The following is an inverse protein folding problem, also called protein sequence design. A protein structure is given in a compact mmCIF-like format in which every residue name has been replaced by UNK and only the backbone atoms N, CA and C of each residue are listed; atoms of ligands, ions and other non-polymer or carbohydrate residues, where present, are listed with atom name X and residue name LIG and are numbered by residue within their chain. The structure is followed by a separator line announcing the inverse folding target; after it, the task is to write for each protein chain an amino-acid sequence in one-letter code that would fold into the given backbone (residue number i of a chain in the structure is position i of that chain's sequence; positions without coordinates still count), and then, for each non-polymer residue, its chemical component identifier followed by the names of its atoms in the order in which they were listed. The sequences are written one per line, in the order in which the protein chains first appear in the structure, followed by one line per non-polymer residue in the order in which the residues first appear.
data_IF_595501740202
#
_entry.id   IF_595501740202
#
_cell.length_a   1.000
_cell.length_b   1.000
_cell.length_c   1.000
_cell.angle_alpha   90.00
_cell.angle_beta   90.00
_cell.angle_gamma   90.00
#
_symmetry.space_group_name_H-M   'P 1'
#
loop_
_entity.id
_entity.type
_entity.pdbx_description
1 polymer ?
#
# COMPACT_ATOMS: atom_id res chain seq x y z
N UNK A 1 -2.33 12.28 -13.54
CA UNK A 1 -2.55 11.77 -11.73
C UNK A 1 -2.89 10.40 -12.18
N UNK A 2 -2.37 9.27 -11.66
CA UNK A 2 -2.93 8.13 -11.47
C UNK A 2 -2.60 7.81 -9.70
N UNK A 3 -3.96 7.45 -9.27
CA UNK A 3 -4.01 6.90 -8.03
C UNK A 3 -3.61 5.47 -7.62
N UNK A 4 -3.90 5.10 -6.36
CA UNK A 4 -3.07 3.79 -5.71
C UNK A 4 -4.08 4.13 -4.66
N UNK A 5 -4.77 2.78 -4.19
CA UNK A 5 -5.49 2.23 -3.20
C UNK A 5 -4.92 1.36 -2.28
N UNK A 6 -4.35 2.45 -0.65
CA UNK A 6 -4.14 1.83 0.33
C UNK A 6 -5.35 1.04 1.05
N UNK A 7 -4.75 -0.66 0.88
CA UNK A 7 -5.92 -1.21 1.90
C UNK A 7 -4.86 -2.11 3.00
N UNK A 8 -5.93 -2.44 4.43
CA UNK A 8 -5.32 -3.71 5.29
C UNK A 8 -6.58 -4.83 5.26
N UNK A 9 -5.94 -5.61 5.08
CA UNK A 9 -6.33 -7.18 5.12
C UNK A 9 -5.97 -8.33 6.15
N UNK A 10 -6.29 -8.94 6.24
CA UNK A 10 -6.35 -10.31 6.85
C UNK A 10 -6.39 -11.93 5.78
N UNK A 11 -4.95 -12.15 5.85
CA UNK A 11 -5.11 -13.97 5.53
C UNK A 11 -5.50 -15.12 6.37
N UNK A 12 -6.05 -16.26 5.27
CA UNK A 12 -6.67 -17.05 6.40
C UNK A 12 -6.27 -17.56 7.69
N UNK A 13 -5.04 -17.33 8.18
CA UNK A 13 -4.17 -16.88 9.19
C UNK A 13 -4.69 -15.97 10.60
N UNK A 14 -5.44 -15.28 9.89
CA UNK A 14 -5.46 -13.85 10.42
C UNK A 14 -4.24 -12.82 10.58
N UNK A 15 -3.42 -13.21 9.86
CA UNK A 15 -1.90 -12.30 9.38
C UNK A 15 -2.48 -11.09 8.55
N UNK A 16 -2.59 -9.73 9.64
CA UNK A 16 -2.23 -8.80 9.33
C UNK A 16 -1.88 -8.41 7.96
N UNK A 17 -2.14 -7.84 7.03
CA UNK A 17 -1.27 -7.39 6.09
C UNK A 17 -1.55 -6.35 4.76
N UNK A 18 -0.79 -5.44 4.28
CA UNK A 18 -1.43 -4.46 3.58
C UNK A 18 -1.16 -4.09 1.98
N UNK A 19 -2.16 -3.79 1.56
CA UNK A 19 -1.77 -3.85 0.11
C UNK A 19 -1.86 -2.11 -0.90
N UNK A 20 -0.94 -2.08 -1.70
CA UNK A 20 -1.34 -0.79 -2.42
C UNK A 20 -1.49 -1.43 -4.02
N UNK A 21 -2.84 -0.75 -4.59
CA UNK A 21 -3.58 -1.72 -5.76
C UNK A 21 -3.95 -0.53 -6.51
N UNK A 22 -3.30 -0.94 -8.03
CA UNK A 22 -3.91 0.49 -9.37
C UNK A 22 -5.22 0.66 -9.16
N UNK A 23 -5.60 2.23 -8.68
CA UNK A 23 -7.54 2.46 -9.15
C UNK A 23 -8.52 2.06 -9.95
N UNK A 24 -7.62 1.69 -11.03
CA UNK A 24 -8.21 0.94 -12.25
C UNK A 24 -8.32 -0.09 -12.52
N UNK A 25 -7.28 -1.04 -11.70
CA UNK A 25 -7.66 -2.50 -11.28
C UNK A 25 -7.38 -2.78 -10.40
N UNK A 26 -8.53 -2.68 -9.55
CA UNK A 26 -8.37 -3.23 -7.91
C UNK A 26 -8.68 -4.70 -7.59
N UNK A 27 -8.62 -5.38 -8.45
CA UNK A 27 -9.11 -7.30 -8.76
C UNK A 27 -7.58 -7.84 -9.11
N UNK A 28 -6.31 -6.97 -9.20
CA UNK A 28 -5.54 -7.90 -9.80
C UNK A 28 -4.06 -7.58 -8.99
N UNK A 29 -3.57 -8.59 -9.21
CA UNK A 29 -2.25 -8.67 -8.07
C UNK A 29 -2.00 -7.31 -7.77
N UNK A 30 -1.50 -6.43 -6.45
CA UNK A 30 -1.07 -5.47 -5.52
C UNK A 30 0.78 -4.98 -6.75
N UNK A 31 0.52 -3.90 -6.54
CA UNK A 31 1.70 -3.49 -6.76
C UNK A 31 2.89 -3.19 -5.99
N UNK A 32 2.13 -3.54 -4.58
CA UNK A 32 3.69 -3.17 -3.57
C UNK A 32 2.05 -4.09 -2.51
N UNK A 33 2.67 -5.08 -1.44
CA UNK A 33 2.05 -5.52 -0.50
C UNK A 33 3.33 -5.68 0.65
N UNK A 34 2.79 -5.21 1.88
CA UNK A 34 3.34 -4.98 3.55
C UNK A 34 3.29 -5.87 4.56
N UNK A 35 3.61 -6.96 4.61
CA UNK A 35 3.39 -8.32 5.52
C UNK A 35 4.06 -7.94 7.39
N UNK A 36 4.11 -8.59 7.83
CA UNK A 36 4.10 -8.73 9.14
C UNK A 36 5.39 -9.95 9.54
N UNK A 37 5.81 -10.45 8.47
CA UNK A 37 6.85 -11.97 8.33
C UNK A 37 7.11 -12.36 6.97
N UNK A 38 8.55 -13.07 6.91
CA UNK A 38 9.00 -12.96 5.07
C UNK A 38 8.27 -14.07 4.46
N UNK A 39 7.18 -13.64 3.68
CA UNK A 39 6.72 -14.00 2.31
C UNK A 39 7.74 -13.54 2.01
N UNK A 40 8.11 -14.55 0.70
CA UNK A 40 9.55 -14.65 -0.16
C UNK A 40 9.03 -13.63 -1.26
N UNK A 41 9.06 -12.78 -0.91
CA UNK A 41 8.91 -11.38 -2.07
C UNK A 41 8.40 -10.13 -1.61
N UNK A 42 8.36 -9.80 -0.29
CA UNK A 42 7.37 -9.28 0.72
C UNK A 42 8.60 -8.31 1.30
N UNK A 43 8.53 -7.24 1.05
CA UNK A 43 9.40 -5.83 1.78
C UNK A 43 9.14 -5.66 3.39
N UNK A 44 9.97 -5.62 3.71
CA UNK A 44 9.94 -5.06 5.25
C UNK A 44 10.38 -3.33 5.34
N UNK A 45 9.24 -3.15 6.46
CA UNK A 45 9.52 -1.96 6.77
C UNK A 45 10.05 -2.17 8.28
N UNK A 46 11.41 -2.35 8.14
CA UNK A 46 12.25 -1.97 9.52
C UNK A 46 13.44 -0.82 8.74
N UNK A 47 12.65 0.34 9.01
CA UNK A 47 13.58 1.28 9.01
C UNK A 47 13.16 3.32 8.13
N UNK A 48 11.77 2.77 7.59
CA UNK A 48 10.92 4.27 6.82
C UNK A 48 10.26 4.64 6.90
N UNK A 49 10.15 5.23 8.23
CA UNK A 49 9.39 6.38 8.81
C UNK A 49 7.92 6.08 9.19
N UNK A 50 7.56 5.05 8.75
CA UNK A 50 5.61 4.93 9.20
C UNK A 50 5.63 4.85 11.20
N UNK A 51 6.28 5.54 11.39
CA UNK A 51 6.25 5.18 13.05
C UNK A 51 4.78 5.39 13.32
N UNK A 52 3.32 5.20 12.25
CA UNK A 52 2.15 4.71 12.91
C UNK A 52 1.39 4.03 12.04
N UNK A 53 0.67 3.29 11.79
CA UNK A 53 0.00 1.92 10.98
C UNK A 53 -1.06 2.50 9.98
N UNK A 54 -1.23 4.27 10.14
CA UNK A 54 -2.14 4.52 9.45
C UNK A 54 -1.27 5.92 8.35
N UNK A 55 0.12 6.02 8.54
CA UNK A 55 0.75 7.01 8.21
C UNK A 55 0.98 6.83 6.25
N UNK A 56 -0.43 6.44 5.66
CA UNK A 56 -0.46 6.81 3.95
C UNK A 56 1.12 8.19 3.65
N UNK A 57 0.79 9.07 4.02
CA UNK A 57 1.75 9.72 3.53
C UNK A 57 3.21 9.41 3.43
N UNK A 58 3.75 9.14 4.47
CA UNK A 58 5.05 8.20 4.53
C UNK A 58 5.70 7.31 3.54
N UNK A 59 4.36 6.58 3.58
CA UNK A 59 3.88 5.02 2.55
C UNK A 59 4.18 5.43 0.59
N UNK A 60 3.29 6.75 0.61
CA UNK A 60 3.54 7.54 -1.11
C UNK A 60 4.71 7.90 -0.95
N UNK A 61 5.51 8.68 -0.15
CA UNK A 61 6.58 9.13 -0.16
C UNK A 61 7.96 8.00 -0.79
N UNK A 62 7.61 6.95 -0.10
CA UNK A 62 8.66 5.43 0.27
C UNK A 62 8.48 5.23 -1.25
N UNK A 63 7.25 4.60 -1.82
CA UNK A 63 6.56 3.91 -2.49
C UNK A 63 7.35 4.80 -4.29
N UNK A 64 7.75 5.95 -4.34
CA UNK A 64 7.71 7.03 -5.01
C UNK A 64 9.69 6.72 -4.95
N UNK A 65 10.13 6.85 -4.11
CA UNK A 65 11.46 6.99 -3.71
C UNK A 65 12.32 5.17 -4.56
N UNK A 66 11.85 4.36 -4.24
CA UNK A 66 11.85 3.20 -4.70
C UNK A 66 11.82 2.91 -5.90
N UNK A 67 10.75 3.88 -6.82
CA UNK A 67 10.32 3.44 -8.22
C UNK A 67 9.31 2.78 -8.06
N UNK A 68 8.41 2.36 -7.08
CA UNK A 68 7.22 1.40 -7.57
C UNK A 68 6.29 2.42 -8.23
N UNK A 69 5.98 3.66 -7.71
CA UNK A 69 5.05 4.24 -8.15
C UNK A 69 5.12 5.91 -8.76
N UNK A 70 4.84 6.18 -9.58
CA UNK A 70 5.25 7.82 -10.47
C UNK A 70 5.39 8.68 -9.37
N UNK A 71 5.88 9.75 -9.72
CA UNK A 71 6.28 10.63 -8.68
C UNK A 71 5.14 11.92 -8.22
N UNK A 72 4.22 11.87 -9.69
CA UNK A 72 3.23 12.76 -9.51
C UNK A 72 1.75 11.77 -9.15
N UNK A 73 1.92 10.72 -8.78
CA UNK A 73 1.02 9.65 -8.19
C UNK A 73 0.52 9.79 -6.99
N UNK A 74 -0.61 9.47 -6.63
CA UNK A 74 -1.55 9.36 -4.98
C UNK A 74 -1.28 8.37 -4.40
N UNK A 75 -1.55 8.22 -3.11
CA UNK A 75 -1.76 6.74 -2.83
C UNK A 75 -3.22 7.63 -1.55
N UNK A 76 -4.63 6.61 -1.41
CA UNK A 76 -5.15 7.26 -0.64
C UNK A 76 -5.89 5.87 -0.31
N UNK A 77 -6.93 5.70 1.43
CA UNK A 77 -7.25 4.82 1.70
C UNK A 77 -8.27 4.26 0.77
N UNK A 78 -9.05 3.02 0.59
CA UNK A 78 -9.87 2.69 0.37
C UNK A 78 -11.09 3.10 0.80
N UNK A 79 -11.25 3.26 2.16
CA UNK A 79 -12.43 4.22 2.74
C UNK A 79 -12.63 5.57 1.89
N UNK A 80 -11.87 6.37 1.59
CA UNK A 80 -11.57 7.34 0.71
C UNK A 80 -11.49 7.15 -0.66
N UNK A 81 -11.58 5.92 -1.28
CA UNK A 81 -11.31 6.07 -2.85
C UNK A 81 -13.39 5.49 -3.04
N UNK A 82 -14.11 4.33 -2.26
CA UNK A 82 -15.22 4.46 -2.15
C UNK A 82 -16.31 5.44 -1.69
N UNK A 83 -15.68 6.94 -0.76
CA UNK A 83 -16.50 7.47 -0.32
C UNK A 83 -16.80 8.74 -1.67
N UNK A 84 -15.81 8.52 -2.56
CA UNK A 84 -15.34 9.96 -3.65
C UNK A 84 -16.15 9.30 -4.75
N UNK A 85 -16.75 8.19 -4.90
CA UNK A 85 -17.25 7.27 -6.01
C UNK A 85 -18.76 7.48 -6.06
#
# INVERSE_FOLDING_TARGET
MKTYVYRINFDENATFYAEVLDSENLGDDPVFDVAPWEREGVFFFKGYGMKHKNDIDGLEKFLKKIGVIEEDAKVISLDDFVSNR
#
